data_IF_759230016214
#
_entry.id   IF_759230016214
#
_cell.length_a   1.000
_cell.length_b   1.000
_cell.length_c   1.000
_cell.angle_alpha   90.00
_cell.angle_beta   90.00
_cell.angle_gamma   90.00
#
_symmetry.space_group_name_H-M   'P 1'
#
loop_
_entity.id
_entity.type
_entity.pdbx_description
1 polymer ?
#
# COMPACT_ATOMS: atom_id res chain seq x y z
N UNK A 1 9.16 -20.33 -46.90
CA UNK A 1 9.75 -18.91 -47.77
C UNK A 1 9.03 -18.26 -47.74
N UNK A 2 9.56 -17.13 -46.48
CA UNK A 2 8.38 -15.95 -46.32
C UNK A 2 9.04 -15.05 -47.56
N UNK A 3 9.12 -15.01 -48.59
CA UNK A 3 10.05 -13.99 -49.52
C UNK A 3 10.70 -12.59 -48.86
N UNK A 4 11.36 -13.04 -47.83
CA UNK A 4 12.44 -12.05 -47.34
C UNK A 4 13.91 -12.61 -48.08
N UNK A 5 14.38 -11.29 -48.43
CA UNK A 5 15.62 -11.19 -49.46
C UNK A 5 16.84 -11.40 -48.19
N UNK A 6 17.54 -12.36 -47.83
CA UNK A 6 18.46 -12.73 -46.83
C UNK A 6 19.77 -13.44 -47.22
N UNK A 7 21.05 -13.00 -47.31
CA UNK A 7 22.07 -13.06 -47.14
C UNK A 7 22.39 -14.43 -46.69
N UNK A 8 22.45 -15.83 -46.93
CA UNK A 8 22.19 -16.92 -46.77
C UNK A 8 23.86 -18.25 -46.87
N UNK A 9 24.85 -16.97 -47.08
CA UNK A 9 26.08 -17.52 -47.02
C UNK A 9 26.55 -16.91 -45.76
N UNK A 10 26.18 -15.61 -45.44
CA UNK A 10 26.28 -14.72 -43.87
C UNK A 10 25.49 -14.40 -43.57
N UNK A 11 24.53 -15.42 -42.75
CA UNK A 11 23.49 -15.00 -42.25
C UNK A 11 23.79 -14.14 -40.27
N UNK A 12 23.05 -13.31 -40.22
CA UNK A 12 23.01 -13.03 -38.60
C UNK A 12 22.35 -14.06 -37.80
N UNK A 13 23.63 -14.39 -37.33
CA UNK A 13 23.26 -16.10 -36.10
C UNK A 13 23.71 -15.31 -34.73
N UNK A 14 22.75 -15.33 -33.98
CA UNK A 14 23.47 -14.75 -32.57
C UNK A 14 23.70 -15.49 -31.49
N UNK A 15 24.17 -17.02 -32.11
CA UNK A 15 25.03 -17.96 -31.10
C UNK A 15 25.60 -18.68 -32.12
N UNK A 16 26.09 -17.78 -33.33
CA UNK A 16 27.96 -17.93 -33.70
C UNK A 16 28.32 -17.08 -32.85
N UNK A 17 29.72 -18.16 -31.80
CA UNK A 17 30.81 -17.10 -31.68
C UNK A 17 31.41 -16.05 -31.73
N UNK A 18 31.38 -15.78 -32.58
CA UNK A 18 31.96 -14.66 -33.08
C UNK A 18 30.74 -13.64 -32.76
N UNK A 19 29.46 -13.33 -32.79
CA UNK A 19 28.50 -12.84 -32.82
C UNK A 19 28.64 -12.88 -30.58
N UNK A 20 29.02 -13.56 -30.03
CA UNK A 20 28.60 -14.42 -28.56
C UNK A 20 30.50 -13.57 -27.80
N UNK A 21 31.22 -13.53 -28.68
CA UNK A 21 32.48 -12.55 -28.44
C UNK A 21 32.82 -11.32 -28.56
N UNK A 22 31.81 -10.24 -29.25
CA UNK A 22 31.70 -9.28 -29.44
C UNK A 22 30.48 -8.71 -28.45
N UNK A 23 29.48 -9.31 -28.45
CA UNK A 23 28.28 -9.11 -27.21
C UNK A 23 29.16 -9.07 -26.12
N UNK A 24 30.08 -9.97 -25.59
CA UNK A 24 31.12 -10.18 -24.29
C UNK A 24 31.86 -9.20 -24.36
N UNK A 25 32.60 -8.86 -25.51
CA UNK A 25 32.98 -7.53 -25.36
C UNK A 25 32.63 -6.56 -25.24
N UNK A 26 31.83 -6.00 -25.58
CA UNK A 26 30.95 -5.18 -25.56
C UNK A 26 30.41 -4.80 -23.84
N UNK A 27 29.98 -6.04 -23.34
CA UNK A 27 29.52 -5.36 -21.66
C UNK A 27 30.50 -5.55 -20.94
N UNK A 28 31.94 -5.95 -21.18
CA UNK A 28 33.24 -5.95 -20.52
C UNK A 28 33.36 -4.65 -20.60
N UNK A 29 33.41 -3.68 -21.75
CA UNK A 29 33.78 -2.26 -21.73
C UNK A 29 32.98 -1.31 -21.02
N UNK A 30 31.38 -1.80 -20.77
CA UNK A 30 30.26 -1.38 -19.50
C UNK A 30 30.95 -1.55 -18.55
N UNK A 31 31.04 -2.38 -17.95
CA UNK A 31 31.36 -3.47 -16.87
C UNK A 31 32.73 -2.40 -16.34
N UNK A 32 33.81 -2.37 -17.28
CA UNK A 32 34.74 -0.96 -16.88
C UNK A 32 34.38 0.14 -16.47
N UNK A 33 33.68 0.54 -17.33
CA UNK A 33 33.08 2.17 -17.03
C UNK A 33 31.84 2.26 -16.11
N UNK A 34 31.54 1.13 -15.17
CA UNK A 34 30.64 0.99 -14.31
C UNK A 34 29.22 1.15 -14.09
N UNK A 35 28.75 0.93 -15.75
CA UNK A 35 27.41 0.56 -16.21
C UNK A 35 26.61 -0.34 -15.81
N UNK A 36 27.66 -1.16 -16.16
CA UNK A 36 27.07 -2.80 -15.43
C UNK A 36 27.89 -3.01 -14.13
N UNK A 37 26.43 -3.46 -13.22
CA UNK A 37 26.50 -3.81 -12.02
C UNK A 37 25.77 -4.90 -11.95
N UNK A 38 25.93 -5.85 -10.20
CA UNK A 38 25.17 -6.58 -9.72
C UNK A 38 23.99 -5.74 -9.08
N UNK A 39 22.85 -5.88 -9.31
CA UNK A 39 21.75 -5.16 -8.47
C UNK A 39 20.27 -6.52 -8.56
N UNK A 40 19.48 -5.84 -7.85
CA UNK A 40 18.26 -6.15 -7.22
C UNK A 40 17.17 -5.35 -8.03
N UNK A 41 15.93 -5.99 -8.43
CA UNK A 41 14.61 -5.20 -9.27
C UNK A 41 13.36 -6.26 -8.65
N UNK A 42 12.40 -5.19 -8.33
CA UNK A 42 11.16 -6.31 -8.45
C UNK A 42 10.63 -6.28 -9.77
N UNK A 43 10.30 -7.64 -10.14
CA UNK A 43 9.70 -8.07 -11.35
C UNK A 43 8.33 -8.79 -10.60
N UNK A 44 6.95 -8.71 -11.62
CA UNK A 44 5.76 -9.52 -11.38
C UNK A 44 5.97 -11.06 -11.43
N UNK A 45 5.42 -11.88 -10.79
CA UNK A 45 5.64 -13.28 -10.91
C UNK A 45 4.40 -13.93 -11.49
N UNK A 46 3.91 -14.80 -12.50
CA UNK A 46 3.00 -15.97 -12.17
C UNK A 46 3.34 -17.14 -11.88
N UNK A 47 2.56 -17.60 -10.64
CA UNK A 47 3.13 -18.96 -10.07
C UNK A 47 2.45 -19.78 -11.52
N UNK A 48 1.39 -19.49 -11.89
CA UNK A 48 0.75 -20.55 -12.66
C UNK A 48 1.64 -20.61 -13.60
N UNK A 49 2.40 -19.73 -14.54
CA UNK A 49 3.10 -19.82 -15.54
C UNK A 49 4.59 -20.22 -14.94
N UNK A 50 4.91 -20.52 -13.67
CA UNK A 50 6.24 -20.41 -13.15
C UNK A 50 6.76 -19.75 -13.76
N UNK A 51 6.79 -18.63 -14.12
CA UNK A 51 8.20 -17.17 -14.28
C UNK A 51 7.41 -15.52 -14.40
N UNK A 52 8.94 -15.01 -14.22
CA UNK A 52 8.64 -13.20 -13.96
C UNK A 52 7.63 -12.92 -15.42
N UNK A 53 7.10 -11.94 -15.60
CA UNK A 53 6.19 -11.43 -16.31
C UNK A 53 6.82 -9.86 -16.97
N UNK A 54 7.13 -10.07 -18.24
CA UNK A 54 7.75 -8.56 -18.77
C UNK A 54 6.67 -7.71 -18.48
N UNK A 55 7.18 -6.32 -18.60
CA UNK A 55 5.95 -4.87 -18.92
C UNK A 55 5.08 -4.95 -20.12
N UNK A 56 5.52 -5.82 -20.74
CA UNK A 56 4.96 -5.84 -21.93
C UNK A 56 3.72 -6.72 -22.01
N UNK A 57 3.50 -7.83 -21.41
CA UNK A 57 2.61 -8.66 -20.74
C UNK A 57 1.67 -8.56 -20.02
N UNK A 58 2.10 -7.69 -18.82
CA UNK A 58 1.57 -6.64 -18.06
C UNK A 58 0.56 -5.51 -18.74
N UNK A 59 0.74 -4.95 -19.75
CA UNK A 59 -0.07 -4.46 -20.99
C UNK A 59 -0.63 -4.89 -21.87
N UNK A 60 -1.08 -6.06 -22.02
CA UNK A 60 -1.82 -6.84 -22.68
C UNK A 60 -3.36 -6.26 -22.08
N UNK A 61 -4.49 -6.24 -23.59
CA UNK A 61 -5.54 -6.59 -23.26
C UNK A 61 -6.32 -7.60 -22.63
N UNK A 62 -7.05 -7.49 -21.19
CA UNK A 62 -7.84 -8.32 -20.41
C UNK A 62 -6.52 -8.79 -19.46
N UNK A 63 -5.32 -8.18 -19.39
CA UNK A 63 -4.94 -8.53 -18.27
C UNK A 63 -4.98 -8.30 -17.08
N UNK A 64 -6.23 -7.23 -16.72
CA UNK A 64 -6.49 -6.50 -15.69
C UNK A 64 -8.10 -7.00 -15.93
N UNK A 65 -8.65 -7.59 -14.64
CA UNK A 65 -9.85 -7.41 -14.05
C UNK A 65 -10.19 -7.62 -12.65
N UNK A 66 -11.66 -6.83 -13.02
CA UNK A 66 -12.02 -6.69 -11.48
C UNK A 66 -12.51 -7.74 -10.99
N UNK A 67 -11.92 -7.88 -9.76
CA UNK A 67 -12.16 -9.21 -8.90
C UNK A 67 -12.25 -8.23 -6.91
N UNK A 68 -13.61 -9.71 -6.81
CA UNK A 68 -13.80 -9.11 -5.23
C UNK A 68 -12.97 -9.83 -4.36
N UNK A 69 -12.05 -8.96 -3.32
CA UNK A 69 -11.97 -9.11 -2.59
C UNK A 69 -11.65 -8.49 -1.38
N UNK A 70 -11.08 -8.86 0.03
CA UNK A 70 -11.15 -8.43 1.41
C UNK A 70 -10.15 -7.73 1.59
N UNK A 71 -11.18 -6.68 2.15
CA UNK A 71 -10.32 -5.63 2.50
C UNK A 71 -10.51 -5.40 4.19
N UNK A 72 -9.04 -5.20 4.66
CA UNK A 72 -9.34 -4.50 6.39
C UNK A 72 -8.62 -2.80 6.89
N UNK A 73 -9.67 -2.25 7.46
CA UNK A 73 -8.96 -1.40 7.99
C UNK A 73 -8.52 -1.85 9.39
N UNK A 74 -7.22 -1.33 9.63
CA UNK A 74 -6.07 -1.59 11.12
C UNK A 74 -6.41 -1.14 11.95
N UNK A 75 -6.47 -1.22 13.35
CA UNK A 75 -5.89 0.00 14.35
C UNK A 75 -4.99 -0.29 14.55
N UNK A 76 -3.76 0.78 14.88
CA UNK A 76 -2.77 0.67 15.98
C UNK A 76 -2.71 1.07 16.59
N UNK A 77 -2.33 0.15 18.00
CA UNK A 77 -2.56 1.37 19.40
C UNK A 77 -1.07 2.24 19.40
N UNK A 78 -1.81 3.74 19.82
CA UNK A 78 -1.13 4.66 19.74
C UNK A 78 -0.06 4.34 21.69
N UNK A 79 1.38 4.10 21.35
CA UNK A 79 1.86 4.14 22.27
C UNK A 79 2.02 5.27 23.60
N UNK A 80 2.56 6.45 23.64
CA UNK A 80 2.22 7.25 23.79
C UNK A 80 1.31 8.98 23.60
N UNK A 81 0.41 8.49 23.34
CA UNK A 81 -0.78 9.50 23.45
C UNK A 81 -0.49 10.67 23.79
N UNK A 82 -1.12 11.63 23.29
CA UNK A 82 -1.28 13.09 24.07
C UNK A 82 -2.51 12.83 24.86
N UNK A 83 -2.73 13.77 26.08
CA UNK A 83 -4.12 13.94 26.65
C UNK A 83 -5.07 13.81 26.18
N UNK A 84 -5.14 14.93 25.06
CA UNK A 84 -6.66 14.64 24.12
C UNK A 84 -6.76 13.53 23.19
N UNK A 85 -6.06 12.59 23.04
CA UNK A 85 -6.51 11.31 22.43
C UNK A 85 -6.91 10.10 22.94
N UNK A 86 -6.53 10.25 24.88
CA UNK A 86 -6.76 9.36 25.56
C UNK A 86 -8.18 9.87 26.18
N UNK A 87 -9.06 11.09 26.32
CA UNK A 87 -10.10 11.36 26.73
C UNK A 87 -11.25 10.55 26.40
N UNK A 88 -11.35 9.79 25.55
CA UNK A 88 -12.51 8.94 25.31
C UNK A 88 -12.36 7.20 24.93
N UNK A 89 -11.45 6.82 25.30
CA UNK A 89 -10.78 5.64 25.46
C UNK A 89 -9.51 5.33 24.52
N UNK A 90 -9.16 4.06 23.65
CA UNK A 90 -7.83 3.64 23.37
C UNK A 90 -7.56 4.64 22.39
N UNK A 91 -6.38 4.92 21.94
CA UNK A 91 -6.21 6.28 20.99
C UNK A 91 -5.51 5.14 19.49
N UNK A 92 -6.00 5.25 18.54
CA UNK A 92 -5.36 4.37 17.85
C UNK A 92 -5.17 5.11 16.12
N UNK A 93 -4.15 4.82 15.69
CA UNK A 93 -4.39 5.03 13.88
C UNK A 93 -5.17 3.73 13.04
N UNK A 94 -5.85 4.54 12.26
CA UNK A 94 -6.23 3.73 11.50
C UNK A 94 -5.69 3.63 10.17
N UNK A 95 -5.30 2.22 9.40
CA UNK A 95 -4.91 2.60 8.25
C UNK A 95 -5.50 1.16 7.50
N UNK A 96 -6.24 1.66 5.77
CA UNK A 96 -6.71 0.43 5.22
C UNK A 96 -5.68 -0.07 4.51
N UNK A 97 -5.96 -1.60 3.91
CA UNK A 97 -5.23 -2.56 3.40
C UNK A 97 -5.94 -3.53 2.60
N UNK A 98 -5.76 -3.53 1.09
CA UNK A 98 -6.10 -4.94 0.56
C UNK A 98 -5.18 -6.33 0.89
N UNK A 99 -4.00 -6.08 1.70
CA UNK A 99 -3.03 -7.06 1.78
C UNK A 99 -3.03 -7.51 3.34
N UNK A 100 -3.91 -7.84 4.34
CA UNK A 100 -3.79 -7.78 5.82
C UNK A 100 -3.12 -9.14 6.42
N UNK A 101 -2.47 -10.05 5.54
CA UNK A 101 -1.47 -10.75 5.92
C UNK A 101 -0.06 -10.35 5.81
N UNK A 102 0.23 -9.15 5.27
CA UNK A 102 0.97 -8.00 5.50
C UNK A 102 1.30 -7.55 6.90
N UNK A 103 0.70 -7.20 7.44
CA UNK A 103 0.52 -6.62 8.89
C UNK A 103 1.36 -6.93 9.68
N UNK A 104 1.73 -8.62 10.22
CA UNK A 104 2.36 -8.73 10.90
C UNK A 104 3.93 -8.09 10.89
N UNK A 105 4.39 -8.03 9.56
CA UNK A 105 5.71 -7.29 9.28
C UNK A 105 5.48 -5.93 9.33
N UNK A 106 4.59 -5.36 9.36
CA UNK A 106 4.56 -3.61 9.87
C UNK A 106 5.49 -3.37 10.63
N UNK A 107 6.24 -2.27 10.09
CA UNK A 107 7.46 -1.75 10.86
C UNK A 107 6.81 -0.01 10.39
N UNK A 108 6.44 0.71 10.16
CA UNK A 108 6.04 1.91 10.14
C UNK A 108 4.30 2.37 9.50
N UNK A 109 4.25 3.35 9.98
CA UNK A 109 2.70 4.16 9.14
C UNK A 109 3.17 5.57 8.86
N UNK A 110 2.89 5.70 7.17
CA UNK A 110 2.94 6.61 6.74
C UNK A 110 2.24 7.55 6.48
N UNK A 111 2.26 8.63 6.88
CA UNK A 111 1.65 10.41 6.93
C UNK A 111 1.93 10.99 6.12
N UNK A 112 1.19 11.75 5.58
CA UNK A 112 1.22 13.02 4.29
C UNK A 112 1.27 14.49 5.24
N UNK A 113 2.53 15.05 4.87
CA UNK A 113 3.23 16.00 6.12
C UNK A 113 1.98 17.32 6.14
N UNK A 114 1.59 17.62 4.75
CA UNK A 114 0.31 18.45 4.56
C UNK A 114 -1.04 17.89 4.84
N UNK A 115 -1.51 16.97 4.68
CA UNK A 115 -2.56 16.10 4.92
C UNK A 115 -3.32 16.63 6.36
N UNK A 116 -4.39 16.97 6.46
CA UNK A 116 -5.38 16.89 7.76
C UNK A 116 -5.96 15.50 8.48
N UNK A 117 -5.57 15.55 9.30
CA UNK A 117 -5.99 14.15 9.95
C UNK A 117 -6.60 14.46 10.66
N UNK A 118 -7.80 13.81 11.24
CA UNK A 118 -9.09 14.19 12.29
C UNK A 118 -8.92 13.10 13.73
N UNK A 119 -8.74 13.64 14.98
CA UNK A 119 -9.10 12.69 15.90
C UNK A 119 -10.18 12.54 16.40
N UNK A 120 -11.14 11.27 15.82
CA UNK A 120 -12.51 11.23 16.01
C UNK A 120 -12.88 9.71 17.05
N UNK A 121 -13.66 10.04 17.91
CA UNK A 121 -14.32 9.55 19.18
C UNK A 121 -15.27 8.81 18.78
N UNK A 122 -15.56 7.02 19.04
CA UNK A 122 -16.25 6.31 18.75
C UNK A 122 -16.70 5.42 19.16
N UNK A 123 -17.17 4.15 18.80
CA UNK A 123 -17.21 2.91 19.75
C UNK A 123 -16.30 1.62 18.73
N UNK A 124 -15.72 0.88 18.76
CA UNK A 124 -15.50 0.18 18.04
C UNK A 124 -16.93 -0.87 17.41
N UNK A 125 -17.18 -1.52 16.34
CA UNK A 125 -18.71 -1.56 15.82
C UNK A 125 -18.10 -3.15 16.11
N UNK A 126 -17.46 -3.91 16.43
CA UNK A 126 -17.21 -5.34 16.83
C UNK A 126 -17.51 -5.49 18.28
N UNK A 127 -16.76 -4.86 18.98
CA UNK A 127 -16.59 -5.03 20.17
C UNK A 127 -17.97 -3.96 21.38
N UNK A 128 -17.89 -2.89 21.01
CA UNK A 128 -18.43 -1.58 21.59
C UNK A 128 -17.99 -0.72 22.48
N UNK A 129 -16.60 -1.15 22.41
CA UNK A 129 -15.49 -0.61 23.12
C UNK A 129 -15.34 0.87 22.81
N UNK A 130 -15.40 1.98 23.67
CA UNK A 130 -15.24 3.66 23.21
C UNK A 130 -13.54 3.06 23.19
N UNK A 131 -13.47 4.08 21.93
CA UNK A 131 -12.35 4.30 20.89
C UNK A 131 -12.07 5.99 20.29
N UNK A 132 -10.64 6.73 20.34
CA UNK A 132 -10.33 7.63 19.61
C UNK A 132 -9.19 7.22 18.83
N UNK A 133 -9.79 7.06 17.56
CA UNK A 133 -9.04 6.87 15.79
C UNK A 133 -8.69 8.15 15.24
N UNK A 134 -7.27 7.92 15.14
CA UNK A 134 -7.01 9.66 13.71
C UNK A 134 -7.10 8.98 12.87
N UNK A 135 -7.50 9.18 11.60
CA UNK A 135 -7.78 9.07 10.01
C UNK A 135 -8.14 10.35 9.59
N UNK A 136 -7.28 10.49 8.29
CA UNK A 136 -7.66 10.96 7.04
C UNK A 136 -8.97 11.77 7.38
N UNK A 137 -8.95 13.38 7.25
CA UNK A 137 -9.83 14.33 7.17
C UNK A 137 -10.86 13.96 5.98
N UNK A 138 -10.57 13.59 4.81
CA UNK A 138 -11.44 13.39 3.76
C UNK A 138 -11.75 12.06 3.64
N UNK A 139 -11.76 10.62 4.39
CA UNK A 139 -11.69 9.27 4.99
C UNK A 139 -12.81 9.61 6.06
N UNK A 140 -13.06 10.27 6.83
CA UNK A 140 -14.07 10.45 7.53
C UNK A 140 -15.11 9.80 7.78
N UNK A 141 -16.31 10.56 6.48
CA UNK A 141 -17.39 10.57 5.79
C UNK A 141 -17.36 8.90 5.16
N UNK A 142 -16.43 8.35 5.08
CA UNK A 142 -16.67 7.19 4.31
C UNK A 142 -16.37 6.60 5.45
N UNK A 143 -15.87 6.46 6.36
CA UNK A 143 -15.58 5.29 7.49
C UNK A 143 -16.37 5.31 8.32
N UNK A 144 -16.93 6.78 8.86
CA UNK A 144 -18.17 6.60 9.99
C UNK A 144 -19.31 7.02 9.40
N UNK A 145 -20.71 6.56 9.62
CA UNK A 145 -21.79 7.08 9.13
C UNK A 145 -22.47 8.65 9.33
N UNK A 146 -22.79 8.79 8.25
CA UNK A 146 -23.00 10.96 8.23
C UNK A 146 -24.34 10.89 9.23
N UNK A 147 -24.87 10.26 9.32
CA UNK A 147 -26.05 9.81 10.27
C UNK A 147 -26.15 10.09 11.49
N UNK A 148 -25.13 9.30 12.04
CA UNK A 148 -24.37 9.08 13.31
C UNK A 148 -23.62 9.82 13.75
N UNK A 149 -23.14 11.49 12.99
CA UNK A 149 -22.50 12.30 13.41
C UNK A 149 -23.00 13.35 14.33
N UNK A 150 -22.72 13.71 15.04
CA UNK A 150 -22.85 14.98 16.21
C UNK A 150 -24.24 13.78 17.23
N UNK A 151 -24.72 12.77 17.27
CA UNK A 151 -25.35 11.82 18.25
C UNK A 151 -24.69 12.00 19.39
N UNK A 152 -25.20 11.49 20.36
CA UNK A 152 -24.69 11.49 21.95
C UNK A 152 -23.78 11.01 22.04
N UNK A 153 -22.63 10.57 22.48
CA UNK A 153 -21.62 9.19 22.70
C UNK A 153 -22.13 8.34 24.41
N UNK A 154 -23.32 9.22 24.69
CA UNK A 154 -23.23 8.87 26.37
C UNK A 154 -24.70 7.59 26.24
N UNK A 155 -25.67 7.98 24.87
CA UNK A 155 -26.67 7.43 24.50
C UNK A 155 -26.35 5.86 24.29
N UNK A 156 -25.10 5.40 23.67
CA UNK A 156 -24.67 4.07 22.61
C UNK A 156 -24.91 2.94 23.41
N UNK A 157 -25.51 2.19 22.73
CA UNK A 157 -25.59 0.98 23.94
C UNK A 157 -25.13 -0.18 22.34
N UNK A 158 -24.46 -0.88 22.72
CA UNK A 158 -23.63 -2.00 21.67
C UNK A 158 -24.82 -2.59 21.38
N UNK A 159 -24.53 -2.52 19.73
CA UNK A 159 -25.84 -3.31 19.08
C UNK A 159 -26.32 -2.46 18.14
N UNK A 160 -26.50 -1.54 18.58
CA UNK A 160 -26.97 0.22 17.94
C UNK A 160 -26.70 0.01 16.40
N UNK A 161 -27.39 -0.04 15.71
CA UNK A 161 -27.25 -0.21 14.09
C UNK A 161 -26.30 1.59 13.68
N UNK A 162 -26.56 2.27 14.47
CA UNK A 162 -25.84 4.03 14.23
C UNK A 162 -24.91 3.96 15.28
N UNK A 163 -23.71 4.25 14.98
CA UNK A 163 -22.78 4.42 16.07
C UNK A 163 -22.28 5.84 16.13
N UNK A 164 -22.31 6.63 16.92
CA UNK A 164 -22.31 7.91 17.08
C UNK A 164 -20.55 8.20 17.18
N UNK A 165 -20.30 9.40 16.80
CA UNK A 165 -18.84 10.13 16.59
C UNK A 165 -18.86 11.45 16.00
N UNK A 166 -17.93 11.60 16.60
CA UNK A 166 -17.50 13.36 16.51
C UNK A 166 -16.15 13.55 16.45
N UNK A 167 -15.88 14.45 15.54
CA UNK A 167 -14.51 15.22 15.47
C UNK A 167 -14.10 15.99 16.73
N UNK A 168 -13.11 15.78 17.12
CA UNK A 168 -12.97 16.17 18.88
C UNK A 168 -11.13 17.31 18.64
N UNK A 169 -10.55 16.52 17.43
CA UNK A 169 -9.18 17.22 17.13
C UNK A 169 -9.07 17.41 16.09
N UNK A 170 -7.74 18.31 15.15
CA UNK A 170 -7.22 17.83 14.09
C UNK A 170 -5.67 18.60 14.06
N UNK A 171 -5.30 17.73 13.38
CA UNK A 171 -3.49 17.78 13.19
C UNK A 171 -3.32 17.18 11.51
N UNK A 172 -2.10 18.49 11.68
CA UNK A 172 -0.98 17.87 10.23
C UNK A 172 -0.42 16.19 10.53
N UNK A 173 -0.12 15.74 9.04
CA UNK A 173 0.68 14.91 9.13
C UNK A 173 2.10 14.97 9.81
N UNK A 174 2.74 16.08 9.58
CA UNK A 174 3.84 16.77 10.77
C UNK A 174 3.87 16.45 11.95
N UNK A 175 2.44 16.90 12.52
CA UNK A 175 2.29 16.60 14.38
C UNK A 175 2.20 15.08 14.34
N UNK A 176 1.65 14.23 13.36
CA UNK A 176 1.78 12.73 13.83
C UNK A 176 3.52 12.18 13.42
N UNK A 177 4.07 12.67 12.94
CA UNK A 177 5.24 12.17 12.54
C UNK A 177 6.27 11.73 14.25
N UNK A 178 6.77 10.55 13.94
CA UNK A 178 7.60 9.89 15.26
C UNK A 178 6.54 9.55 16.23
N UNK A 179 5.43 9.75 16.02
CA UNK A 179 4.55 8.89 17.36
C UNK A 179 4.85 7.33 16.53
N UNK A 180 4.80 6.60 17.83
CA UNK A 180 4.92 5.31 17.86
C UNK A 180 3.57 4.54 18.04
N UNK A 181 3.59 3.57 17.91
CA UNK A 181 2.31 2.18 18.22
C UNK A 181 2.85 1.17 18.27
N UNK A 182 1.82 0.50 18.89
CA UNK A 182 1.98 -1.48 18.93
C UNK A 182 1.18 -1.97 17.54
#
# INVERSE_FOLDING_TARGET
RMGSWVDMKNPYITYDNRYIETLWWLLKQLYNKNYLYKGYTIQPYSPAAGTGLSSHELNQPGCYRDVKDTTCIAQFKIKNPRTEMTAFGEPYFLAWTTTPWTLPSNTALCVGPNIDYNLVQSYNPYTGVPISVIVAKVLVRTLFNPKAEGLSLEDYKPGDKLIPWKVVAEYKGNDLAGMEYE
#
